data_IF_747406265262
#
_entry.id   IF_747406265262
#
_cell.length_a   1.000
_cell.length_b   1.000
_cell.length_c   1.000
_cell.angle_alpha   90.00
_cell.angle_beta   90.00
_cell.angle_gamma   90.00
#
_symmetry.space_group_name_H-M   'P 1'
#
loop_
_entity.id
_entity.type
_entity.pdbx_description
1 polymer ?
#
# COMPACT_ATOMS: atom_id res chain seq x y z
N UNK A 1 20.80 1.46 19.54
CA UNK A 1 20.36 1.65 18.01
C UNK A 1 18.75 1.57 18.02
N UNK A 2 18.42 2.65 17.42
CA UNK A 2 17.14 2.87 17.02
C UNK A 2 16.50 1.82 15.33
N UNK A 3 16.04 0.91 15.71
CA UNK A 3 15.55 0.03 14.34
C UNK A 3 14.43 1.06 13.52
N UNK A 4 15.40 1.05 12.23
CA UNK A 4 14.25 1.95 11.47
C UNK A 4 13.49 0.99 10.88
N UNK A 5 12.38 0.41 11.16
CA UNK A 5 11.37 -0.25 10.11
C UNK A 5 10.48 0.56 9.32
N UNK A 6 10.99 0.18 7.36
CA UNK A 6 10.58 0.90 6.56
C UNK A 6 8.89 0.39 6.39
N UNK A 7 8.28 1.82 5.89
CA UNK A 7 6.83 1.39 5.53
C UNK A 7 6.91 2.01 4.11
N UNK A 8 5.84 1.15 3.40
CA UNK A 8 5.61 1.42 2.08
C UNK A 8 3.74 2.04 1.88
N UNK A 9 3.39 2.57 1.61
CA UNK A 9 1.80 2.79 1.25
C UNK A 9 1.04 2.47 0.24
N UNK A 10 0.50 1.32 -0.15
CA UNK A 10 -0.25 1.12 -1.20
C UNK A 10 -2.01 1.99 -1.03
N UNK A 11 -2.05 2.33 -2.37
CA UNK A 11 -3.15 2.86 -2.36
C UNK A 11 -4.13 1.93 -3.37
N UNK A 12 -5.58 1.63 -2.93
CA UNK A 12 -6.11 0.49 -3.61
C UNK A 12 -7.48 1.64 -3.94
N UNK A 13 -7.69 1.41 -5.43
CA UNK A 13 -8.71 1.96 -6.48
C UNK A 13 -9.97 1.17 -6.84
N UNK A 14 -11.32 1.62 -6.49
CA UNK A 14 -11.84 0.72 -6.99
C UNK A 14 -13.27 1.54 -8.01
N UNK A 15 -13.30 0.85 -9.15
CA UNK A 15 -14.51 1.56 -10.17
C UNK A 15 -15.57 1.26 -10.20
N UNK A 16 -16.49 2.27 -10.57
CA UNK A 16 -18.14 1.36 -10.45
C UNK A 16 -18.40 0.80 -11.76
N UNK A 17 -17.23 1.52 -12.85
CA UNK A 17 -17.62 1.31 -14.52
C UNK A 17 -17.18 -0.19 -14.62
N UNK A 18 -16.12 -0.53 -13.30
CA UNK A 18 -15.12 -1.83 -13.49
C UNK A 18 -15.41 -2.76 -12.70
N UNK A 19 -16.26 -3.68 -12.24
CA UNK A 19 -16.62 -3.96 -11.32
C UNK A 19 -15.50 -5.08 -11.50
N UNK A 20 -15.35 -5.62 -10.12
CA UNK A 20 -14.11 -6.61 -10.20
C UNK A 20 -12.14 -6.17 -9.86
N UNK A 21 -12.38 -5.10 -10.83
CA UNK A 21 -11.22 -4.45 -11.09
C UNK A 21 -10.61 -3.77 -9.81
N UNK A 22 -9.54 -3.75 -9.08
CA UNK A 22 -8.74 -2.79 -8.28
C UNK A 22 -7.11 -2.50 -8.93
N UNK A 23 -7.71 -1.09 -9.05
CA UNK A 23 -6.29 -0.36 -9.52
C UNK A 23 -5.52 -0.19 -8.01
N UNK A 24 -4.23 -0.93 -8.10
CA UNK A 24 -3.05 -0.89 -6.96
C UNK A 24 -2.26 -0.10 -7.60
N UNK A 25 -2.28 0.93 -6.73
CA UNK A 25 -1.03 1.78 -6.91
C UNK A 25 0.14 1.84 -5.41
N UNK A 26 1.15 2.08 -5.91
CA UNK A 26 2.32 2.40 -4.51
C UNK A 26 2.80 3.41 -5.13
N UNK A 27 2.95 4.47 -4.48
CA UNK A 27 3.75 5.51 -4.22
C UNK A 27 5.19 5.37 -4.18
N UNK A 28 6.27 5.75 -4.75
CA UNK A 28 7.35 5.71 -4.88
C UNK A 28 8.00 6.51 -3.54
N UNK A 29 7.66 6.26 -2.16
CA UNK A 29 7.83 7.17 -1.09
C UNK A 29 7.99 5.71 0.07
N UNK A 30 8.81 5.93 0.63
CA UNK A 30 9.27 4.84 1.95
C UNK A 30 9.47 5.98 3.37
N UNK A 31 8.42 5.21 4.53
CA UNK A 31 8.30 6.19 5.56
C UNK A 31 9.49 5.13 6.18
N UNK A 32 9.48 5.89 7.53
CA UNK A 32 10.29 5.79 8.73
C UNK A 32 9.50 4.97 9.76
N UNK A 33 8.06 5.03 10.17
CA UNK A 33 6.84 4.98 10.60
C UNK A 33 5.83 5.00 9.58
N UNK A 34 4.45 3.63 10.82
CA UNK A 34 3.05 3.85 10.25
C UNK A 34 2.45 5.04 10.25
N UNK A 35 2.84 5.87 11.66
CA UNK A 35 2.08 6.95 11.68
C UNK A 35 2.37 7.98 10.34
N UNK A 36 3.56 8.11 9.89
CA UNK A 36 3.75 8.74 8.96
C UNK A 36 3.19 8.46 7.31
N UNK A 37 3.39 7.13 7.69
CA UNK A 37 2.88 6.82 5.85
C UNK A 37 1.32 6.70 6.41
N UNK A 38 0.43 6.24 7.39
CA UNK A 38 -0.55 6.72 7.73
C UNK A 38 -1.49 8.13 7.30
N UNK A 39 -0.51 9.20 8.03
CA UNK A 39 -0.82 10.22 7.89
C UNK A 39 -0.79 11.11 6.21
N UNK A 40 0.05 10.54 5.63
CA UNK A 40 0.48 10.78 4.18
C UNK A 40 -0.78 9.77 3.49
N UNK A 41 -0.83 8.77 3.68
CA UNK A 41 -2.35 7.79 3.23
C UNK A 41 -3.50 8.48 3.34
N UNK A 42 -3.62 8.92 4.66
CA UNK A 42 -5.37 9.85 4.41
C UNK A 42 -5.32 10.95 3.84
N UNK A 43 -4.36 11.88 3.70
CA UNK A 43 -3.93 12.82 2.80
C UNK A 43 -4.21 12.83 1.28
N UNK A 44 -3.20 11.57 0.60
CA UNK A 44 -3.59 11.06 -0.72
C UNK A 44 -5.15 11.00 -0.89
N UNK A 45 -5.66 9.67 -0.48
CA UNK A 45 -6.71 9.40 -0.44
C UNK A 45 -7.84 10.39 -0.34
N UNK A 46 -8.12 11.38 0.13
CA UNK A 46 -8.80 12.15 0.83
C UNK A 46 -8.90 12.89 -0.21
N UNK A 47 -7.55 13.79 -1.46
CA UNK A 47 -7.50 14.19 -2.22
C UNK A 47 -8.20 13.55 -3.48
N UNK A 48 -7.66 12.18 -3.74
CA UNK A 48 -8.05 10.93 -4.88
C UNK A 48 -9.76 11.50 -4.55
N UNK A 49 -10.46 10.85 -3.48
CA UNK A 49 -11.55 10.34 -3.57
C UNK A 49 -12.16 12.01 -4.15
N UNK A 50 -11.78 13.30 -3.16
CA UNK A 50 -12.36 14.80 -3.82
C UNK A 50 -12.66 14.57 -4.90
N UNK A 51 -11.51 13.88 -5.78
CA UNK A 51 -11.55 14.36 -7.14
C UNK A 51 -12.22 12.79 -7.80
N UNK A 52 -12.53 12.17 -7.44
CA UNK A 52 -13.41 11.03 -8.32
C UNK A 52 -14.70 11.32 -8.13
N UNK A 53 -15.49 11.96 -7.17
CA UNK A 53 -16.69 12.83 -6.80
C UNK A 53 -17.24 13.25 -7.71
N UNK A 54 -15.75 13.95 -8.42
CA UNK A 54 -15.99 15.22 -9.94
C UNK A 54 -16.51 14.36 -11.27
N UNK A 55 -15.75 13.22 -11.17
CA UNK A 55 -15.34 12.55 -12.43
C UNK A 55 -15.93 10.95 -12.32
N UNK A 56 -15.33 10.47 -11.68
CA UNK A 56 -15.64 9.05 -12.02
C UNK A 56 -16.15 8.04 -10.97
N UNK A 57 -16.51 8.62 -9.96
CA UNK A 57 -17.04 7.84 -8.81
C UNK A 57 -16.58 6.81 -8.35
N UNK A 58 -15.37 6.46 -8.93
CA UNK A 58 -14.38 5.79 -8.14
C UNK A 58 -14.00 5.93 -6.80
N UNK A 59 -13.37 4.86 -5.40
CA UNK A 59 -13.39 5.62 -4.29
C UNK A 59 -12.03 4.64 -4.05
N UNK A 60 -11.11 5.47 -3.36
CA UNK A 60 -10.11 4.94 -2.88
C UNK A 60 -9.50 4.51 -1.61
N UNK A 61 -8.77 3.97 -0.89
CA UNK A 61 -8.44 3.32 0.12
C UNK A 61 -7.30 3.22 0.15
N UNK A 62 -6.05 3.34 1.56
CA UNK A 62 -4.93 3.41 1.50
C UNK A 62 -4.93 1.90 2.78
N UNK A 63 -3.98 1.55 2.31
CA UNK A 63 -3.09 0.53 3.29
C UNK A 63 -1.56 0.80 3.46
N UNK A 64 -0.99 0.66 5.15
CA UNK A 64 0.84 0.98 5.06
C UNK A 64 0.58 -0.42 5.64
N UNK A 65 2.26 -0.43 5.32
CA UNK A 65 2.76 -2.16 5.52
C UNK A 65 4.11 -1.96 5.44
N UNK A 66 4.75 -2.78 6.66
CA UNK A 66 6.26 -2.68 6.93
C UNK A 66 7.24 -3.66 5.49
N UNK A 67 8.11 -2.87 5.41
CA UNK A 67 9.15 -3.73 4.76
C UNK A 67 9.50 -4.78 5.56
N UNK A 68 9.25 -6.14 5.21
CA UNK A 68 9.90 -6.79 5.59
C UNK A 68 11.24 -7.06 5.63
N UNK A 69 12.01 -7.15 7.02
CA UNK A 69 13.66 -7.30 7.22
C UNK A 69 13.80 -8.31 6.48
N UNK A 70 15.40 -8.22 6.42
CA UNK A 70 15.99 -8.88 5.29
C UNK A 70 15.99 -10.61 5.74
N UNK A 71 15.96 -10.78 7.24
CA UNK A 71 15.26 -12.11 7.13
C UNK A 71 14.58 -12.56 7.44
N UNK A 72 13.32 -12.07 7.33
CA UNK A 72 12.03 -12.34 7.32
C UNK A 72 11.54 -12.44 5.69
N UNK A 73 12.46 -11.84 4.62
CA UNK A 73 12.25 -11.85 3.26
C UNK A 73 12.80 -13.62 2.53
N UNK A 74 14.22 -13.23 3.45
CA UNK A 74 15.00 -14.75 3.03
C UNK A 74 14.05 -15.71 3.26
N UNK A 75 13.31 -16.07 4.45
CA UNK A 75 12.61 -16.66 5.49
C UNK A 75 11.41 -17.01 4.43
N UNK A 76 10.87 -16.30 3.86
CA UNK A 76 9.42 -16.07 3.44
C UNK A 76 9.97 -16.77 1.61
N UNK A 77 11.17 -16.80 1.28
CA UNK A 77 10.93 -16.37 -0.02
C UNK A 77 11.73 -18.15 -0.04
N UNK A 78 12.42 -18.59 0.79
CA UNK A 78 13.02 -20.09 1.28
C UNK A 78 11.52 -21.12 1.13
N UNK A 79 10.57 -20.40 2.09
CA UNK A 79 9.03 -21.19 2.11
C UNK A 79 8.58 -21.41 0.95
N UNK A 80 8.41 -20.00 -0.03
CA UNK A 80 7.89 -20.37 -1.41
C UNK A 80 8.44 -21.36 -2.33
N UNK A 81 10.11 -21.28 -2.07
CA UNK A 81 10.58 -22.63 -3.28
C UNK A 81 10.54 -24.18 -3.04
N UNK A 82 10.13 -24.08 -1.17
CA UNK A 82 10.03 -25.18 -0.76
C UNK A 82 8.31 -25.95 -0.93
N UNK A 83 7.50 -24.98 -0.91
CA UNK A 83 6.21 -25.21 -1.60
C UNK A 83 6.06 -25.38 -2.79
N UNK A 84 6.85 -24.92 -3.87
CA UNK A 84 6.61 -25.48 -5.33
C UNK A 84 7.18 -26.63 -5.43
N UNK A 85 8.31 -27.62 -4.85
CA UNK A 85 8.68 -28.91 -5.18
C UNK A 85 7.40 -30.01 -4.58
#
# INVERSE_FOLDING_TARGET
>A
MIEIIPVMLFILGWHPDKPGEIDLQRPEIVFTSVEDCELAGTKMVAKMNAAAQGQSGARYEFRCMTIPGREEFEAALKNEFENQK
#
